data_IF_439153247819
#
_entry.id   IF_439153247819
#
_cell.length_a   1.000
_cell.length_b   1.000
_cell.length_c   1.000
_cell.angle_alpha   90.00
_cell.angle_beta   90.00
_cell.angle_gamma   90.00
#
_symmetry.space_group_name_H-M   'P 1'
#
loop_
_entity.id
_entity.type
_entity.pdbx_description
1 polymer ?
#
# COMPACT_ATOMS: atom_id res chain seq x y z
N UNK A 1 7.21 8.09 1.32
CA UNK A 1 6.24 7.20 0.57
C UNK A 1 6.23 5.53 1.02
N UNK A 2 5.23 5.32 0.27
CA UNK A 2 5.01 3.50 0.50
C UNK A 2 5.19 3.08 -0.63
N UNK A 3 6.18 2.08 -1.08
CA UNK A 3 5.64 1.84 -2.28
C UNK A 3 5.26 0.00 -2.26
N UNK A 4 4.80 -0.77 -3.09
CA UNK A 4 4.20 -1.88 -2.47
C UNK A 4 4.12 -2.93 -4.18
N UNK A 5 4.46 -4.05 -4.67
CA UNK A 5 4.29 -4.89 -5.80
C UNK A 5 2.55 -6.02 -5.88
N UNK A 6 1.99 -5.63 -6.76
CA UNK A 6 1.18 -6.84 -6.82
C UNK A 6 1.58 -7.39 -7.85
N UNK A 7 1.66 -8.97 -7.60
CA UNK A 7 1.82 -9.82 -8.77
C UNK A 7 0.69 -10.47 -8.98
N UNK A 8 0.24 -10.33 -10.26
CA UNK A 8 -1.17 -11.46 -10.48
C UNK A 8 -0.22 -13.18 -10.87
N UNK A 9 -0.45 -13.71 -10.19
CA UNK A 9 -0.36 -15.30 -10.32
C UNK A 9 -1.08 -16.37 -11.00
N UNK A 10 -2.08 -15.54 -11.24
CA UNK A 10 -3.10 -16.65 -11.87
C UNK A 10 -3.39 -16.11 -13.63
N UNK A 11 -4.25 -17.26 -14.36
CA UNK A 11 -3.92 -17.76 -15.68
C UNK A 11 -5.14 -16.65 -16.80
N UNK A 12 -5.60 -15.25 -15.78
CA UNK A 12 -6.36 -14.55 -16.14
C UNK A 12 -6.32 -13.14 -15.62
N UNK A 13 -6.61 -12.22 -16.70
CA UNK A 13 -6.40 -10.73 -16.47
C UNK A 13 -6.90 -10.39 -15.35
N UNK A 14 -6.85 -9.02 -14.45
CA UNK A 14 -7.28 -9.14 -12.90
C UNK A 14 -7.74 -7.29 -13.60
N UNK A 15 -8.81 -7.10 -13.37
CA UNK A 15 -9.32 -6.15 -14.35
C UNK A 15 -10.15 -5.09 -13.09
N UNK A 16 -10.13 -3.97 -13.00
CA UNK A 16 -10.48 -3.09 -12.08
C UNK A 16 -9.92 -3.79 -10.56
N UNK A 17 -9.01 -4.20 -10.77
CA UNK A 17 -8.55 -4.58 -9.16
C UNK A 17 -8.67 -4.22 -8.26
N UNK A 18 -9.41 -3.47 -7.16
CA UNK A 18 -9.11 -2.51 -5.84
C UNK A 18 -7.88 -3.08 -5.49
N UNK A 19 -7.50 -1.69 -4.95
CA UNK A 19 -5.91 -1.82 -3.86
C UNK A 19 -6.58 -0.33 -3.12
N UNK A 20 -5.59 -1.01 -2.08
CA UNK A 20 -5.26 0.19 -1.13
C UNK A 20 -3.97 -0.29 -0.39
N UNK A 21 -3.58 1.12 0.05
CA UNK A 21 -2.41 1.54 1.32
C UNK A 21 -3.33 2.23 2.55
N UNK A 22 -3.38 1.30 3.71
CA UNK A 22 -3.52 1.82 4.80
C UNK A 22 -2.64 2.09 6.01
N UNK A 23 -2.45 3.19 6.65
CA UNK A 23 -1.48 3.39 7.64
C UNK A 23 -2.34 3.70 9.01
N UNK A 24 -2.24 2.47 9.93
CA UNK A 24 -3.27 2.39 11.07
C UNK A 24 -1.87 2.72 12.25
N UNK A 25 -2.74 3.20 13.32
CA UNK A 25 -1.61 3.82 14.64
C UNK A 25 -1.17 4.94 14.09
N UNK A 26 -0.41 5.69 14.97
CA UNK A 26 0.39 6.76 15.02
C UNK A 26 -0.25 8.38 14.74
N UNK A 27 0.11 9.59 14.87
CA UNK A 27 -0.44 10.53 14.11
C UNK A 27 -0.36 10.94 12.78
N UNK A 28 -0.82 10.90 12.15
CA UNK A 28 -1.38 11.02 10.76
C UNK A 28 -2.08 12.55 9.99
N UNK A 29 -1.00 13.30 9.76
CA UNK A 29 -1.99 14.49 9.38
C UNK A 29 -2.50 14.63 7.88
N UNK A 30 -2.00 13.85 6.87
CA UNK A 30 -2.01 13.12 5.29
C UNK A 30 -1.82 12.20 5.28
N UNK A 31 -2.14 11.73 4.01
CA UNK A 31 -2.33 10.40 3.29
C UNK A 31 -2.40 8.66 4.21
N UNK A 32 -3.04 8.92 5.24
CA UNK A 32 -3.43 7.74 6.25
C UNK A 32 -4.20 6.57 5.18
N UNK A 33 -4.50 6.85 4.51
CA UNK A 33 -4.63 6.02 3.17
C UNK A 33 -4.85 6.37 1.95
N UNK A 34 -4.34 5.46 1.14
CA UNK A 34 -4.46 5.85 -0.31
C UNK A 34 -4.74 4.16 -1.41
N UNK A 35 -5.91 4.69 -2.52
CA UNK A 35 -6.28 3.50 -3.20
C UNK A 35 -6.87 3.77 -4.85
N UNK A 36 -6.97 2.93 -5.47
CA UNK A 36 -7.06 3.03 -6.62
C UNK A 36 -7.55 2.08 -7.22
N UNK A 37 -7.72 1.45 -8.83
CA UNK A 37 -8.01 0.43 -9.75
C UNK A 37 -7.28 0.03 -10.35
N UNK A 38 -6.74 -0.79 -10.35
CA UNK A 38 -5.70 -1.31 -11.35
C UNK A 38 -5.91 -2.33 -12.27
N UNK A 39 -5.32 -2.43 -13.70
CA UNK A 39 -5.30 -3.47 -14.59
C UNK A 39 -3.72 -4.50 -14.44
N UNK A 40 -4.02 -5.63 -14.56
CA UNK A 40 -2.77 -6.63 -14.17
C UNK A 40 -3.40 -7.68 -15.15
N UNK A 41 -2.05 -7.71 -16.34
CA UNK A 41 -2.84 -8.97 -17.01
C UNK A 41 -2.08 -10.42 -16.38
N UNK A 42 -2.24 -11.36 -16.67
CA UNK A 42 -2.01 -12.88 -16.37
C UNK A 42 -0.73 -12.80 -15.88
N UNK A 43 0.13 -13.13 -15.13
CA UNK A 43 1.83 -13.43 -14.89
C UNK A 43 2.51 -12.15 -14.55
N UNK A 44 1.85 -10.86 -15.25
CA UNK A 44 2.38 -9.51 -14.79
C UNK A 44 2.62 -9.16 -13.52
N UNK A 45 3.06 -8.27 -12.75
CA UNK A 45 3.41 -7.62 -11.65
C UNK A 45 3.64 -5.71 -11.81
N UNK A 46 2.83 -5.56 -11.10
CA UNK A 46 2.38 -3.88 -11.33
C UNK A 46 2.42 -3.33 -9.63
N UNK A 47 3.22 -1.94 -9.88
CA UNK A 47 3.79 -1.16 -8.75
C UNK A 47 2.39 -0.60 -8.63
N UNK A 48 2.28 0.02 -7.47
CA UNK A 48 1.32 0.56 -6.62
C UNK A 48 2.65 1.18 -5.60
N UNK A 49 1.86 2.83 -5.42
CA UNK A 49 2.52 3.82 -4.38
C UNK A 49 1.48 4.29 -3.68
N UNK A 50 1.61 4.60 -2.30
CA UNK A 50 0.84 5.50 -1.24
C UNK A 50 1.17 7.27 -1.91
N UNK A 51 0.02 8.43 -1.82
CA UNK A 51 0.16 9.41 -1.41
C UNK A 51 1.10 10.30 -0.72
N UNK A 52 1.33 11.40 -0.60
CA UNK A 52 2.00 12.20 0.17
C UNK A 52 1.90 11.56 1.75
N UNK A 53 2.54 11.40 1.97
CA UNK A 53 2.17 11.11 3.96
C UNK A 53 2.69 12.00 4.21
N UNK A 54 2.22 12.56 5.86
CA UNK A 54 3.26 13.09 6.83
C UNK A 54 2.40 13.01 8.11
N UNK A 55 2.89 12.73 9.02
CA UNK A 55 2.52 12.44 10.78
C UNK A 55 3.94 12.05 11.18
N UNK A 56 3.27 11.46 12.64
CA UNK A 56 4.62 11.08 13.36
C UNK A 56 4.81 9.60 14.37
N UNK A 57 5.09 9.02 14.49
CA UNK A 57 5.08 7.87 15.26
C UNK A 57 4.90 6.59 15.00
N UNK A 58 4.94 5.34 15.73
CA UNK A 58 4.68 3.71 15.15
C UNK A 58 3.60 3.69 14.13
N UNK A 59 3.46 3.12 13.48
CA UNK A 59 1.97 2.45 12.86
C UNK A 59 2.41 1.16 11.78
N UNK A 60 1.07 0.52 11.41
CA UNK A 60 1.19 -0.24 11.04
C UNK A 60 0.45 -0.15 9.59
N UNK A 61 0.95 -1.10 8.47
CA UNK A 61 0.84 -0.52 7.02
C UNK A 61 0.17 -1.58 6.82
N UNK A 62 -0.71 -1.54 6.20
CA UNK A 62 -1.64 -2.42 5.46
C UNK A 62 -2.07 -2.58 4.06
N UNK A 63 -1.18 -3.43 3.10
CA UNK A 63 -1.59 -3.09 1.92
C UNK A 63 -2.78 -4.35 1.43
N UNK A 64 -3.88 -4.20 0.65
CA UNK A 64 -4.81 -4.70 0.07
C UNK A 64 -4.74 -4.83 -1.11
N UNK A 65 -5.31 -5.65 -1.83
CA UNK A 65 -4.75 -5.76 -3.76
C UNK A 65 -6.07 -7.08 -3.33
N UNK A 66 -7.45 -6.59 -3.74
CA UNK A 66 -8.65 -7.29 -4.11
C UNK A 66 -8.43 -8.42 -2.41
N UNK A 67 -8.62 -9.52 -2.53
CA UNK A 67 -8.76 -10.61 -1.88
C UNK A 67 -7.08 -10.36 -0.75
N UNK A 68 -6.05 -10.21 -1.70
CA UNK A 68 -4.60 -10.44 -1.18
C UNK A 68 -4.27 -9.32 -0.16
N UNK A 69 -4.04 -9.61 1.21
CA UNK A 69 -3.42 -8.41 1.97
C UNK A 69 -2.23 -8.62 2.77
N UNK A 70 -1.43 -7.58 2.73
CA UNK A 70 -0.27 -7.49 3.25
C UNK A 70 -0.18 -6.80 4.43
N UNK A 71 0.40 -7.49 5.80
CA UNK A 71 0.56 -6.41 6.79
C UNK A 71 1.96 -6.22 7.55
N UNK A 72 2.06 -4.93 7.69
CA UNK A 72 3.74 -4.75 7.84
C UNK A 72 4.11 -3.90 9.06
N UNK A 73 4.99 -2.97 9.67
CA UNK A 73 4.95 -1.95 10.59
C UNK A 73 5.81 -1.27 10.50
N UNK A 74 5.79 0.20 10.40
CA UNK A 74 6.79 1.28 10.04
C UNK A 74 7.32 2.26 11.27
N UNK A 75 7.67 3.22 11.20
CA UNK A 75 7.65 4.85 11.84
C UNK A 75 7.54 5.51 10.43
N UNK A 76 6.54 7.07 11.24
CA UNK A 76 6.22 7.90 10.29
C UNK A 76 7.19 8.95 11.28
N UNK A 77 7.74 9.53 10.37
CA UNK A 77 8.51 10.61 11.10
C UNK A 77 8.49 12.22 9.99
N UNK A 78 7.61 13.01 9.70
CA UNK A 78 7.21 13.74 9.01
C UNK A 78 6.87 13.32 7.72
N UNK A 79 7.27 13.46 6.68
CA UNK A 79 7.26 12.89 5.39
C UNK A 79 8.02 11.72 5.00
N UNK A 80 8.66 11.27 5.75
CA UNK A 80 9.54 9.92 6.11
C UNK A 80 8.58 8.59 6.43
N UNK A 81 8.33 7.41 6.00
CA UNK A 81 8.15 6.06 6.22
C UNK A 81 9.62 5.50 6.58
N UNK A 82 9.83 5.26 7.37
CA UNK A 82 11.36 4.48 7.61
C UNK A 82 10.51 3.35 8.95
N UNK A 83 12.13 2.44 9.15
CA UNK A 83 11.83 1.02 9.70
C UNK A 83 11.04 -0.02 9.15
N UNK A 84 10.39 0.15 8.09
CA UNK A 84 9.46 -0.62 7.57
C UNK A 84 10.13 -2.26 7.44
N UNK A 85 9.45 -3.11 8.19
CA UNK A 85 9.91 -4.81 8.64
C UNK A 85 8.59 -5.26 8.40
#
# INVERSE_FOLDING_TARGET
GITATISNIGNAPAENLPWSIKLEDGFILSGAQSGDTIYIAAGETKTIKSDFIFGFGRTSINVIAGEATKSTNGLIIGPFVLAVK
#
